data_IF_897180555897
#
_entry.id   IF_897180555897
#
_cell.length_a   1.000
_cell.length_b   1.000
_cell.length_c   1.000
_cell.angle_alpha   90.00
_cell.angle_beta   90.00
_cell.angle_gamma   90.00
#
_symmetry.space_group_name_H-M   'P 1'
#
loop_
_entity.id
_entity.type
_entity.pdbx_description
1 polymer ?
#
# COMPACT_ATOMS: atom_id res chain seq x y z
N UNK A 1 9.17 -4.30 16.72
CA UNK A 1 10.02 -3.51 16.45
C UNK A 1 11.06 -2.36 17.65
N UNK A 2 12.35 -2.44 17.16
CA UNK A 2 13.41 -1.81 17.25
C UNK A 2 13.50 -0.29 17.46
N UNK A 3 13.87 0.55 17.74
CA UNK A 3 14.40 2.40 17.60
C UNK A 3 15.49 2.62 16.45
N UNK A 4 15.89 1.28 16.40
CA UNK A 4 16.79 1.36 15.21
C UNK A 4 16.49 0.92 13.66
N UNK A 5 15.47 -0.25 13.74
CA UNK A 5 14.88 -0.43 12.97
C UNK A 5 13.68 0.64 12.13
N UNK A 6 12.91 1.13 13.48
CA UNK A 6 12.34 2.35 13.41
C UNK A 6 12.75 3.23 12.13
N UNK A 7 14.42 3.66 12.66
CA UNK A 7 15.00 5.23 12.00
C UNK A 7 14.85 4.79 10.95
N UNK A 8 15.98 3.95 10.83
CA UNK A 8 16.69 3.62 9.72
C UNK A 8 15.49 2.61 8.89
N UNK A 9 14.39 2.28 8.90
CA UNK A 9 13.50 2.10 7.73
C UNK A 9 13.70 0.46 7.32
N UNK A 10 14.79 -0.05 7.94
CA UNK A 10 15.06 -1.78 8.38
C UNK A 10 13.75 -2.49 8.03
N UNK A 11 12.73 -2.11 9.21
CA UNK A 11 11.31 -2.80 8.95
C UNK A 11 10.67 -3.17 7.94
N UNK A 12 10.26 -1.79 6.99
CA UNK A 12 9.87 -2.15 5.85
C UNK A 12 10.96 -2.37 4.75
N UNK A 13 12.43 -2.36 4.92
CA UNK A 13 13.25 -3.21 3.95
C UNK A 13 12.46 -4.46 4.07
N UNK A 14 12.89 -5.05 5.51
CA UNK A 14 12.32 -6.46 5.78
C UNK A 14 11.19 -7.14 5.38
N UNK A 15 9.81 -6.48 5.40
CA UNK A 15 8.65 -6.45 5.01
C UNK A 15 8.58 -6.30 3.33
N UNK A 16 8.92 -5.68 2.56
CA UNK A 16 9.34 -5.63 1.11
C UNK A 16 9.92 -6.76 0.72
N UNK A 17 10.95 -7.16 1.19
CA UNK A 17 11.63 -8.48 0.84
C UNK A 17 10.97 -9.42 1.19
N UNK A 18 10.06 -9.63 2.09
CA UNK A 18 8.90 -10.95 2.43
C UNK A 18 7.95 -10.40 1.51
N UNK A 19 7.32 -9.67 0.95
CA UNK A 19 6.46 -9.81 -0.55
C UNK A 19 6.83 -9.90 -1.49
N UNK A 20 8.28 -9.36 -1.93
CA UNK A 20 9.02 -9.55 -3.48
C UNK A 20 8.93 -10.97 -3.22
N UNK A 21 9.26 -11.83 -2.23
CA UNK A 21 9.32 -13.30 -2.17
C UNK A 21 8.43 -14.43 -2.48
N UNK A 22 7.54 -13.17 -2.11
CA UNK A 22 5.82 -14.14 -2.22
C UNK A 22 5.27 -14.36 -3.39
N UNK A 23 5.29 -12.56 -4.07
CA UNK A 23 4.92 -12.25 -5.25
C UNK A 23 5.86 -12.87 -6.56
N UNK A 24 7.04 -13.45 -6.28
CA UNK A 24 7.41 -14.13 -7.07
C UNK A 24 7.03 -15.82 -6.95
N UNK A 25 6.71 -16.03 -6.35
CA UNK A 25 6.52 -17.49 -6.18
C UNK A 25 4.83 -17.57 -7.47
N UNK A 26 4.07 -16.34 -7.48
CA UNK A 26 2.99 -16.46 -7.97
C UNK A 26 3.28 -16.35 -9.87
N UNK A 27 2.68 -16.83 -10.42
CA UNK A 27 2.31 -16.95 -12.13
C UNK A 27 3.30 -15.31 -12.62
N UNK A 28 3.29 -15.41 -13.75
CA UNK A 28 4.48 -13.85 -14.89
C UNK A 28 2.91 -13.25 -14.60
N UNK A 29 1.88 -13.67 -14.88
CA UNK A 29 0.89 -12.31 -15.10
C UNK A 29 0.44 -11.77 -13.79
N UNK A 30 0.44 -12.30 -13.00
CA UNK A 30 0.43 -11.93 -11.39
C UNK A 30 1.75 -10.82 -10.55
N UNK A 31 2.71 -11.58 -11.39
CA UNK A 31 4.10 -11.02 -10.77
C UNK A 31 3.73 -9.43 -11.92
N UNK A 32 3.24 -8.98 -12.81
CA UNK A 32 3.25 -8.29 -13.52
C UNK A 32 2.21 -7.13 -12.70
N UNK A 33 1.30 -7.58 -12.69
CA UNK A 33 0.10 -7.10 -12.24
C UNK A 33 0.49 -6.42 -10.22
N UNK A 34 1.74 -7.15 -9.76
CA UNK A 34 2.03 -6.70 -8.71
C UNK A 34 2.73 -5.53 -8.72
N UNK A 35 3.79 -5.70 -9.82
CA UNK A 35 4.75 -4.67 -10.00
C UNK A 35 3.51 -3.09 -10.40
N UNK A 36 2.61 -3.04 -11.25
CA UNK A 36 1.53 -1.95 -11.91
C UNK A 36 0.97 -1.76 -10.23
N UNK A 37 0.95 -2.63 -9.29
CA UNK A 37 -0.19 -1.81 -7.70
C UNK A 37 0.62 -1.31 -7.25
N UNK A 38 2.30 -2.10 -6.98
CA UNK A 38 2.76 -1.22 -6.26
C UNK A 38 3.56 0.29 -6.76
N UNK A 39 3.25 0.89 -7.96
CA UNK A 39 4.00 1.87 -8.93
C UNK A 39 2.53 2.96 -8.85
N UNK A 40 1.59 1.85 -8.65
CA UNK A 40 -0.19 3.00 -8.16
C UNK A 40 -0.61 3.03 -6.76
N UNK A 41 0.20 2.39 -6.06
CA UNK A 41 -0.20 2.76 -4.69
C UNK A 41 0.96 3.43 -3.76
N UNK A 42 1.78 4.00 -4.32
CA UNK A 42 2.80 4.44 -3.39
C UNK A 42 3.01 6.09 -3.29
N UNK A 43 1.96 6.51 -4.44
CA UNK A 43 1.18 8.22 -4.26
C UNK A 43 0.46 8.13 -3.39
N UNK A 44 -0.67 7.09 -2.70
CA UNK A 44 -0.93 7.34 -1.61
C UNK A 44 -0.71 6.89 -0.42
N UNK A 45 1.04 7.26 0.23
CA UNK A 45 1.89 7.14 0.98
C UNK A 45 1.70 7.83 2.03
N UNK A 46 1.66 8.04 3.28
CA UNK A 46 1.58 8.81 3.93
C UNK A 46 3.72 9.28 4.22
N UNK A 47 3.89 10.11 4.81
CA UNK A 47 5.31 10.67 5.04
C UNK A 47 6.05 9.55 5.29
N UNK A 48 5.77 8.01 5.96
CA UNK A 48 6.55 7.40 6.37
C UNK A 48 5.77 5.63 5.38
N UNK A 49 5.13 5.66 4.58
CA UNK A 49 4.79 4.84 3.88
C UNK A 49 4.36 3.35 4.32
N UNK A 50 4.48 3.50 5.70
CA UNK A 50 4.09 2.64 6.27
C UNK A 50 2.45 2.05 6.63
N UNK A 51 1.63 3.22 6.11
CA UNK A 51 0.61 2.91 6.03
C UNK A 51 0.22 1.86 4.87
N UNK A 52 1.03 1.90 3.79
CA UNK A 52 0.70 1.11 2.66
C UNK A 52 1.16 -0.51 3.09
N UNK A 53 2.16 -0.50 3.98
CA UNK A 53 2.68 -2.11 4.18
C UNK A 53 1.48 -3.25 4.42
N UNK A 54 0.19 -2.64 5.57
CA UNK A 54 -0.99 -3.52 5.99
C UNK A 54 -1.97 -3.64 4.05
N UNK A 55 -1.99 -3.02 3.51
CA UNK A 55 -2.28 -2.78 2.18
C UNK A 55 -1.96 -3.41 0.96
N UNK A 56 -0.51 -3.27 1.27
CA UNK A 56 0.33 -4.17 0.30
C UNK A 56 0.07 -5.93 0.82
N UNK A 57 0.41 -6.10 2.08
CA UNK A 57 -0.04 -7.35 2.81
C UNK A 57 -1.05 -8.13 1.96
N UNK A 58 -2.33 -7.29 2.30
CA UNK A 58 -3.89 -7.85 2.08
C UNK A 58 -3.57 -7.77 0.58
N UNK A 59 -3.42 -7.05 -0.84
CA UNK A 59 -3.65 -6.98 -1.90
C UNK A 59 -3.08 -8.73 -2.45
N UNK A 60 -1.89 -9.17 -1.83
CA UNK A 60 -0.65 -9.70 -1.98
C UNK A 60 -1.70 -11.01 -1.51
N UNK A 61 -1.92 -11.51 -0.60
CA UNK A 61 -2.93 -12.27 -0.04
C UNK A 61 -4.01 -12.62 -1.05
N UNK A 62 -4.97 -11.25 -1.81
CA UNK A 62 -5.61 -11.87 -2.39
C UNK A 62 -5.33 -12.16 -4.05
N UNK A 63 -3.97 -11.85 -4.32
CA UNK A 63 -3.53 -12.46 -5.38
C UNK A 63 -2.74 -13.85 -5.29
N UNK A 64 -2.35 -14.23 -4.00
CA UNK A 64 -2.18 -15.65 -3.73
C UNK A 64 -3.38 -16.82 -3.48
N UNK A 65 -4.34 -15.96 -3.09
CA UNK A 65 -5.46 -17.35 -3.29
C UNK A 65 -6.38 -16.91 -4.29
N UNK A 66 -6.12 -16.01 -5.39
CA UNK A 66 -7.03 -15.99 -6.70
C UNK A 66 -6.12 -17.16 -7.75
N UNK A 67 -4.71 -17.00 -7.53
CA UNK A 67 -3.75 -17.65 -8.11
C UNK A 67 -4.30 -19.11 -7.71
N UNK A 68 -4.62 -19.23 -6.56
CA UNK A 68 -5.18 -20.53 -6.21
C UNK A 68 -5.82 -21.22 -6.86
N UNK A 69 -6.92 -20.55 -6.73
CA UNK A 69 -8.33 -20.79 -7.23
C UNK A 69 -7.93 -20.33 -8.93
N UNK A 70 -6.74 -20.56 -9.73
CA UNK A 70 -6.76 -20.53 -11.10
C UNK A 70 -7.54 -19.19 -11.70
N UNK A 71 -8.10 -18.14 -11.06
CA UNK A 71 -8.54 -17.14 -11.49
C UNK A 71 -7.50 -16.28 -12.48
N UNK A 72 -7.90 -15.46 -13.47
CA UNK A 72 -7.10 -14.36 -14.08
C UNK A 72 -7.42 -13.70 -13.36
N UNK A 73 -5.63 -12.68 -13.56
CA UNK A 73 -5.28 -11.34 -13.39
C UNK A 73 -6.74 -10.07 -13.47
N UNK A 74 -6.77 -10.27 -14.71
CA UNK A 74 -8.44 -9.68 -15.20
C UNK A 74 -9.50 -9.99 -14.38
N UNK A 75 -10.09 -10.11 -13.70
CA UNK A 75 -11.21 -10.89 -13.22
C UNK A 75 -11.04 -10.65 -12.01
N UNK A 76 -9.74 -10.58 -11.09
CA UNK A 76 -9.64 -10.25 -9.69
C UNK A 76 -9.25 -9.08 -9.89
N UNK A 77 -8.87 -8.42 -10.61
CA UNK A 77 -8.39 -6.89 -10.42
C UNK A 77 -8.90 -5.88 -11.58
N UNK A 78 -9.69 -6.32 -12.47
CA UNK A 78 -10.39 -5.60 -13.20
C UNK A 78 -9.11 -5.00 -14.34
N UNK A 79 -9.65 -4.79 -14.98
CA UNK A 79 -9.36 -3.85 -16.28
C UNK A 79 -8.54 -2.40 -15.81
N UNK A 80 -8.90 -1.96 -14.92
CA UNK A 80 -8.51 -0.61 -14.06
C UNK A 80 -7.92 -0.42 -13.09
N UNK A 81 -6.89 -1.36 -13.02
CA UNK A 81 -5.42 -1.59 -11.74
C UNK A 81 -5.45 -0.41 -11.08
N UNK A 82 -5.75 0.92 -11.51
CA UNK A 82 -5.07 2.53 -11.25
C UNK A 82 -6.40 2.67 -10.76
N UNK A 83 -7.58 2.13 -10.97
CA UNK A 83 -8.95 2.75 -10.56
C UNK A 83 -9.01 1.38 -9.19
N UNK A 84 -8.95 0.06 -8.88
CA UNK A 84 -8.57 -0.62 -8.03
C UNK A 84 -7.36 -0.06 -7.20
N UNK A 85 -6.57 0.29 -6.96
CA UNK A 85 -5.57 0.81 -6.31
C UNK A 85 -6.37 2.35 -5.64
N UNK A 86 -7.26 2.97 -6.21
CA UNK A 86 -7.45 4.02 -5.68
C UNK A 86 -8.62 3.94 -5.11
N UNK A 87 -9.32 3.71 -5.08
CA UNK A 87 -10.69 2.59 -4.81
C UNK A 87 -10.18 1.60 -3.07
N UNK A 88 -9.20 1.45 -3.48
CA UNK A 88 -8.56 0.47 -1.99
C UNK A 88 -7.85 1.65 -1.20
N UNK A 89 -7.08 2.68 -1.57
CA UNK A 89 -6.90 3.49 -0.61
C UNK A 89 -7.26 4.10 -0.23
N UNK A 90 -8.84 4.46 -1.07
CA UNK A 90 -9.88 4.97 -0.21
C UNK A 90 -10.60 4.39 1.05
N UNK A 91 -10.48 3.38 0.39
CA UNK A 91 -11.27 2.08 1.64
C UNK A 91 -10.66 2.17 2.54
N UNK A 92 -9.30 1.58 2.15
CA UNK A 92 -8.75 1.52 3.48
C UNK A 92 -7.80 2.74 4.33
N UNK A 93 -8.73 4.00 4.36
CA UNK A 93 -8.56 5.26 4.85
C UNK A 93 -6.73 5.86 4.68
N UNK A 94 -6.56 5.37 4.26
CA UNK A 94 -4.95 5.63 3.38
C UNK A 94 -4.42 6.66 3.32
N UNK A 95 -4.25 7.58 4.72
CA UNK A 95 -4.08 8.72 4.62
C UNK A 95 -2.74 9.33 3.69
N UNK A 96 -3.20 10.08 2.60
CA UNK A 96 -2.00 10.78 1.67
C UNK A 96 -1.38 11.73 2.44
N UNK A 97 0.18 11.91 2.30
CA UNK A 97 0.79 12.88 2.19
C UNK A 97 -0.29 14.58 2.24
N UNK A 98 -0.83 14.68 1.12
CA UNK A 98 -1.79 15.77 1.13
C UNK A 98 -2.66 15.59 2.21
N UNK A 99 -3.37 14.36 2.52
CA UNK A 99 -4.07 14.93 3.97
C UNK A 99 -3.43 14.96 4.89
N UNK A 100 -2.37 14.41 5.38
CA UNK A 100 -1.49 14.78 6.71
C UNK A 100 -1.36 16.34 6.83
N UNK A 101 -1.00 16.53 5.49
CA UNK A 101 -0.68 18.24 5.51
C UNK A 101 -1.98 19.23 5.73
N UNK A 102 -2.93 18.58 5.56
CA UNK A 102 -4.19 19.07 5.43
C UNK A 102 -4.95 19.18 6.89
N UNK A 103 -4.59 17.96 7.62
CA UNK A 103 -4.20 17.91 9.12
C UNK A 103 -3.53 18.63 10.40
N UNK A 104 -2.26 18.68 9.49
CA UNK A 104 -1.17 19.69 10.51
C UNK A 104 -1.62 21.42 10.16
N UNK A 105 -2.06 21.18 9.06
CA UNK A 105 -2.86 23.10 9.06
C UNK A 105 -3.69 23.36 9.93
N UNK A 106 -4.93 22.58 9.47
CA UNK A 106 -5.84 22.63 10.55
C UNK A 106 -5.32 22.53 11.47
N UNK A 107 -4.68 21.69 12.50
CA UNK A 107 -4.43 21.32 13.79
C UNK A 107 -3.47 22.94 14.26
N UNK A 108 -2.58 23.59 13.74
CA UNK A 108 -1.85 24.50 13.32
C UNK A 108 -2.77 25.88 13.87
N UNK A 109 -3.55 26.15 12.97
CA UNK A 109 -5.24 26.81 13.30
C UNK A 109 -5.37 26.92 14.39
N UNK A 110 -6.35 25.36 14.61
CA UNK A 110 -6.95 24.87 15.83
C UNK A 110 -5.92 26.16 16.43
N UNK A 111 -4.91 25.25 17.34
CA UNK A 111 -4.08 25.89 18.16
C UNK A 111 -3.66 27.62 18.50
N UNK A 112 -3.71 28.08 16.88
CA UNK A 112 -3.50 29.58 17.07
C UNK A 112 -5.11 30.22 17.83
N UNK A 113 -5.99 29.28 17.69
CA UNK A 113 -7.08 30.18 17.34
C UNK A 113 -7.59 29.41 18.93
N UNK A 114 -6.80 29.13 20.01
CA UNK A 114 -7.13 28.52 21.52
C UNK A 114 -7.95 27.55 21.34
N UNK A 115 -8.49 27.02 21.20
CA UNK A 115 -8.91 25.43 20.52
C UNK A 115 -8.30 24.19 20.41
#
# INVERSE_FOLDING_TARGET
MNFWDLITGNDMTKEMKAFDSRAKKLPADYQAAWEKINANLWPHSDFTGRNLMPILDGVLGLLEESAADEQSVQEVLGDDIKGFCSALAGEEGAKSVRDKWREQLNNNIAKKLGK
#
